data_IF_856088309515
#
_entry.id   IF_856088309515
#
_cell.length_a   1.000
_cell.length_b   1.000
_cell.length_c   1.000
_cell.angle_alpha   90.00
_cell.angle_beta   90.00
_cell.angle_gamma   90.00
#
_symmetry.space_group_name_H-M   'P 1'
#
loop_
_entity.id
_entity.type
_entity.pdbx_description
1 polymer ?
#
# COMPACT_ATOMS: atom_id res chain seq x y z
N UNK A 1 4.93 24.17 -14.85
CA UNK A 1 5.48 24.05 -13.34
C UNK A 1 4.87 22.71 -14.01
N UNK A 2 6.17 21.91 -13.81
CA UNK A 2 6.16 20.51 -13.81
C UNK A 2 6.44 19.51 -13.08
N UNK A 3 6.37 19.49 -11.28
CA UNK A 3 7.48 19.26 -10.24
C UNK A 3 6.96 18.16 -9.05
N UNK A 4 5.69 17.83 -9.24
CA UNK A 4 5.19 17.39 -8.07
C UNK A 4 4.61 15.87 -8.17
N UNK A 5 4.56 15.28 -9.50
CA UNK A 5 3.47 14.33 -10.21
C UNK A 5 4.28 13.02 -9.75
N UNK A 6 3.69 12.18 -8.87
CA UNK A 6 3.70 10.57 -9.10
C UNK A 6 2.74 9.88 -9.66
N UNK A 7 3.62 9.39 -10.94
CA UNK A 7 2.98 8.60 -11.86
C UNK A 7 2.41 7.50 -12.13
N UNK A 8 3.33 6.92 -10.73
CA UNK A 8 3.00 4.83 -11.01
C UNK A 8 2.71 4.95 -9.26
N UNK A 9 1.89 3.67 -9.62
CA UNK A 9 1.71 2.70 -8.08
C UNK A 9 1.85 1.08 -8.54
N UNK A 10 2.39 0.96 -6.93
CA UNK A 10 2.63 -0.28 -6.91
C UNK A 10 1.43 -0.91 -5.80
N UNK A 11 0.61 -1.31 -6.18
CA UNK A 11 -0.22 -2.42 -5.70
C UNK A 11 0.02 -3.84 -5.05
N UNK A 12 -0.12 -3.87 -4.03
CA UNK A 12 0.38 -4.83 -3.27
C UNK A 12 -0.41 -6.30 -3.69
N UNK A 13 -0.64 -7.27 -4.13
CA UNK A 13 -1.33 -8.16 -4.80
C UNK A 13 -0.86 -9.56 -4.66
N UNK A 14 0.24 -9.99 -4.12
CA UNK A 14 1.03 -11.36 -3.79
C UNK A 14 0.72 -11.66 -3.03
N UNK A 15 -0.49 -11.97 -1.32
CA UNK A 15 -0.96 -12.58 -0.68
C UNK A 15 -1.39 -13.80 -0.60
N UNK A 16 -1.31 -14.61 0.10
CA UNK A 16 -2.04 -15.93 0.07
C UNK A 16 -3.36 -15.51 0.44
N UNK A 17 -3.83 -14.75 1.17
CA UNK A 17 -5.10 -14.74 1.25
C UNK A 17 -5.90 -15.81 2.19
N UNK A 18 -4.99 -16.50 3.33
CA UNK A 18 -5.42 -17.88 3.95
C UNK A 18 -6.68 -17.57 4.73
N UNK A 19 -5.99 -16.05 5.27
CA UNK A 19 -7.83 -15.98 6.25
C UNK A 19 -8.82 -15.90 5.64
N UNK A 20 -8.96 -15.77 4.13
CA UNK A 20 -10.38 -15.90 3.28
C UNK A 20 -10.77 -17.25 2.91
N UNK A 21 -10.25 -18.37 3.21
CA UNK A 21 -10.46 -19.62 2.86
C UNK A 21 -11.95 -19.81 3.31
N UNK A 22 -12.87 -20.61 2.48
CA UNK A 22 -11.92 -21.24 1.10
C UNK A 22 -12.57 -20.34 -0.17
N UNK A 23 -13.00 -19.18 -0.17
CA UNK A 23 -12.83 -18.06 -1.34
C UNK A 23 -11.77 -17.51 -1.91
N UNK A 24 -10.33 -18.09 -1.17
CA UNK A 24 -9.07 -17.48 -1.87
C UNK A 24 -8.80 -18.84 -2.57
N UNK A 25 -9.29 -19.92 -2.14
CA UNK A 25 -8.57 -21.23 -2.82
C UNK A 25 -8.20 -21.39 -3.82
N UNK A 26 -9.13 -21.06 -5.27
CA UNK A 26 -8.47 -20.55 -6.58
C UNK A 26 -8.37 -19.44 -6.96
N UNK A 27 -8.86 -18.61 -5.95
CA UNK A 27 -8.90 -16.86 -6.47
C UNK A 27 -7.52 -16.02 -5.78
N UNK A 28 -7.23 -15.30 -6.43
CA UNK A 28 -6.00 -13.90 -5.33
C UNK A 28 -7.21 -13.51 -4.35
N UNK A 29 -6.99 -12.91 -3.38
CA UNK A 29 -7.32 -12.00 -2.93
C UNK A 29 -8.02 -10.73 -3.44
N UNK A 30 -7.24 -10.15 -4.02
CA UNK A 30 -7.40 -8.37 -4.28
C UNK A 30 -8.55 -9.08 -5.87
N UNK A 31 -8.71 -10.08 -6.21
CA UNK A 31 -9.74 -10.66 -7.33
C UNK A 31 -10.73 -11.00 -6.55
N UNK A 32 -11.51 -11.19 -5.84
CA UNK A 32 -12.52 -11.23 -5.37
C UNK A 32 -13.19 -9.99 -5.42
N UNK A 33 -14.57 -10.52 -5.25
CA UNK A 33 -15.91 -9.18 -6.07
C UNK A 33 -16.39 -8.93 -4.96
N UNK A 34 -16.90 -6.82 -4.44
CA UNK A 34 -16.91 -6.90 -3.86
C UNK A 34 -18.02 -5.65 -4.94
N UNK A 35 -19.26 -5.90 -4.58
CA UNK A 35 -20.65 -4.60 -5.55
C UNK A 35 -19.89 -5.04 -6.86
N UNK A 36 -19.50 -6.58 -7.56
CA UNK A 36 -19.61 -6.62 -8.91
C UNK A 36 -18.01 -6.13 -9.24
N UNK A 37 -17.01 -5.78 -8.40
CA UNK A 37 -15.75 -5.34 -9.06
C UNK A 37 -14.77 -6.24 -7.66
N UNK A 38 -13.62 -6.45 -8.65
CA UNK A 38 -12.68 -6.88 -8.07
C UNK A 38 -12.53 -6.21 -7.17
N UNK A 39 -12.17 -6.37 -6.09
CA UNK A 39 -11.47 -5.67 -5.03
C UNK A 39 -10.18 -4.49 -4.91
N UNK A 40 -9.33 -5.17 -6.36
CA UNK A 40 -8.01 -4.20 -6.54
C UNK A 40 -8.57 -3.14 -7.10
N UNK A 41 -9.63 -3.08 -7.69
CA UNK A 41 -9.44 -2.24 -8.45
C UNK A 41 -10.54 -0.99 -7.86
N UNK A 42 -10.60 -0.95 -6.87
CA UNK A 42 -11.14 -0.11 -5.97
C UNK A 42 -9.81 0.83 -5.48
N UNK A 43 -8.95 0.25 -5.17
CA UNK A 43 -7.17 0.88 -5.10
C UNK A 43 -6.80 1.54 -6.52
N UNK A 44 -7.01 0.70 -7.33
CA UNK A 44 -6.80 1.19 -8.90
C UNK A 44 -7.59 2.72 -9.39
N UNK A 45 -8.92 2.67 -8.76
CA UNK A 45 -10.23 3.77 -8.84
C UNK A 45 -9.68 4.77 -8.45
N UNK A 46 -9.31 4.60 -6.66
CA UNK A 46 -8.92 5.31 -5.93
C UNK A 46 -7.65 6.56 -6.41
N UNK A 47 -6.51 5.35 -7.03
CA UNK A 47 -5.28 5.79 -7.73
C UNK A 47 -5.47 6.66 -8.68
N UNK A 48 -6.47 6.40 -9.54
CA UNK A 48 -7.13 7.01 -11.25
C UNK A 48 -7.05 8.61 -10.68
N UNK A 49 -8.04 8.79 -9.63
CA UNK A 49 -8.83 9.68 -8.91
C UNK A 49 -7.46 10.84 -9.06
N UNK A 50 -6.75 10.37 -8.42
CA UNK A 50 -5.27 11.20 -7.87
C UNK A 50 -4.06 11.75 -9.11
N UNK A 51 -4.53 11.01 -10.44
CA UNK A 51 -3.87 11.02 -11.57
C UNK A 51 -3.00 10.36 -11.74
N UNK A 52 -2.62 8.86 -11.20
CA UNK A 52 -1.74 7.73 -11.49
C UNK A 52 -2.31 7.46 -12.97
N UNK A 53 -0.54 7.10 -13.32
CA UNK A 53 -0.76 6.84 -14.92
C UNK A 53 -0.58 5.78 -15.36
N UNK A 54 0.38 4.53 -14.20
CA UNK A 54 0.42 3.38 -14.46
C UNK A 54 0.48 2.42 -13.36
N UNK A 55 0.07 1.16 -13.44
CA UNK A 55 -0.11 -0.12 -12.11
C UNK A 55 0.90 -0.84 -12.40
N UNK A 56 1.53 -1.04 -11.51
CA UNK A 56 2.64 -2.68 -11.08
C UNK A 56 1.82 -3.06 -9.80
N UNK A 57 1.37 -4.51 -10.00
CA UNK A 57 1.06 -4.98 -9.36
C UNK A 57 2.09 -6.72 -8.93
N UNK A 58 2.40 -6.92 -7.85
CA UNK A 58 2.89 -8.47 -7.63
C UNK A 58 1.87 -9.13 -7.69
N UNK A 59 2.19 -10.47 -8.20
CA UNK A 59 1.11 -11.83 -7.96
C UNK A 59 1.84 -12.62 -7.70
N UNK A 60 1.80 -13.90 -7.11
CA UNK A 60 2.13 -15.31 -6.55
C UNK A 60 0.61 -16.23 -6.55
N UNK A 61 -0.10 -15.95 -5.50
CA UNK A 61 -0.78 -17.05 -5.57
C UNK A 61 -2.07 -17.02 -6.62
N UNK A 62 -2.30 -18.11 -7.37
CA UNK A 62 -3.33 -17.95 -8.62
C UNK A 62 -2.79 -16.41 -9.32
N UNK A 63 -1.30 -16.87 -9.85
CA UNK A 63 -1.13 -15.52 -11.28
C UNK A 63 -1.57 -15.22 -12.00
N UNK A 64 -1.94 -16.38 -12.39
CA UNK A 64 -2.69 -16.78 -13.87
C UNK A 64 -4.18 -15.87 -14.14
N UNK A 65 -4.83 -16.04 -12.89
CA UNK A 65 -6.26 -15.64 -12.61
C UNK A 65 -6.35 -13.73 -13.08
N UNK A 66 -4.96 -12.85 -12.87
CA UNK A 66 -4.64 -11.76 -12.97
C UNK A 66 -5.04 -11.37 -14.77
N UNK A 67 -4.02 -12.29 -15.47
CA UNK A 67 -4.09 -12.23 -16.67
C UNK A 67 -5.85 -12.50 -17.69
N UNK A 68 -6.37 -12.82 -16.81
CA UNK A 68 -7.95 -13.50 -17.17
C UNK A 68 -8.44 -12.16 -16.89
N UNK A 69 -8.70 -11.18 -15.42
CA UNK A 69 -9.24 -10.12 -15.14
C UNK A 69 -8.85 -8.81 -15.73
N UNK A 70 -7.31 -8.88 -16.66
CA UNK A 70 -6.70 -7.89 -17.22
C UNK A 70 -6.13 -8.29 -18.81
N UNK A 71 -7.07 -8.67 -19.12
CA UNK A 71 -6.55 -9.26 -20.66
C UNK A 71 -5.39 -8.25 -21.66
N UNK A 72 -5.92 -7.46 -21.26
CA UNK A 72 -5.01 -6.43 -22.42
C UNK A 72 -4.00 -5.68 -21.25
N UNK A 73 -3.63 -6.18 -20.27
CA UNK A 73 -2.63 -5.63 -19.51
C UNK A 73 -2.82 -4.06 -18.84
N UNK A 74 -4.35 -3.65 -19.17
CA UNK A 74 -5.29 -2.42 -18.92
C UNK A 74 -6.17 -2.20 -17.87
N UNK A 75 -6.59 -1.11 -17.35
CA UNK A 75 -7.17 -1.06 -16.72
C UNK A 75 -8.37 0.64 -16.90
N UNK A 76 -9.31 0.79 -17.46
CA UNK A 76 -10.29 1.44 -18.00
C UNK A 76 -8.98 3.08 -18.50
N UNK A 77 -8.19 2.49 -19.35
CA UNK A 77 -7.08 3.44 -20.08
C UNK A 77 -5.86 3.69 -19.40
N UNK A 78 -5.59 3.14 -18.00
CA UNK A 78 -4.53 2.64 -17.62
C UNK A 78 -3.42 2.02 -17.51
N UNK A 79 -2.55 1.60 -18.11
CA UNK A 79 -1.00 0.18 -18.05
C UNK A 79 -1.48 -0.43 -16.81
N UNK A 80 -1.35 -1.47 -16.36
CA UNK A 80 -0.88 -2.55 -16.03
C UNK A 80 0.24 -3.15 -15.77
N UNK A 81 1.23 -3.35 -15.22
CA UNK A 81 2.27 -4.78 -14.76
C UNK A 81 1.99 -5.43 -13.94
N UNK A 82 2.46 -7.04 -14.59
CA UNK A 82 2.43 -7.58 -13.17
C UNK A 82 3.61 -8.08 -13.01
N UNK A 83 3.98 -8.17 -11.93
CA UNK A 83 5.86 -9.20 -11.54
C UNK A 83 5.45 -9.55 -10.64
N UNK A 84 5.46 -11.29 -11.16
CA UNK A 84 4.90 -12.59 -10.46
C UNK A 84 6.53 -12.92 -9.37
N UNK A 85 5.95 -13.10 -8.26
CA UNK A 85 6.94 -13.45 -7.43
C UNK A 85 6.83 -15.15 -6.95
N UNK A 86 8.09 -16.02 -7.65
CA UNK A 86 8.17 -17.24 -7.40
C UNK A 86 8.09 -17.69 -6.12
N UNK A 87 8.29 -16.60 -5.27
CA UNK A 87 8.89 -16.87 -3.86
C UNK A 87 8.01 -15.55 -3.04
N UNK A 88 6.96 -15.56 -1.87
CA UNK A 88 6.70 -14.16 -1.41
C UNK A 88 7.55 -13.58 -0.82
N UNK A 89 7.83 -12.27 -1.50
CA UNK A 89 8.82 -11.38 -0.53
C UNK A 89 8.75 -10.26 0.29
N UNK A 90 7.29 -10.80 1.13
CA UNK A 90 6.62 -9.88 1.89
C UNK A 90 6.85 -8.03 1.16
N UNK A 91 6.19 -7.14 1.91
CA UNK A 91 5.88 -5.88 1.68
C UNK A 91 7.56 -5.18 0.53
N UNK A 92 8.40 -5.34 1.98
CA UNK A 92 9.80 -4.04 1.57
C UNK A 92 10.55 -5.15 0.28
N UNK A 93 10.57 -6.60 0.36
CA UNK A 93 11.09 -7.30 -1.10
C UNK A 93 10.46 -7.43 -1.72
N UNK A 94 8.69 -6.95 -1.91
CA UNK A 94 7.89 -6.90 -3.07
C UNK A 94 8.50 -5.48 -3.65
N UNK A 95 8.35 -4.45 -3.14
CA UNK A 95 9.28 -3.28 -3.70
C UNK A 95 10.38 -3.13 -3.96
N UNK A 96 11.48 -4.00 -3.41
CA UNK A 96 12.51 -3.92 -3.94
C UNK A 96 12.32 -4.92 -5.51
N UNK A 97 11.41 -5.71 -5.49
CA UNK A 97 11.45 -6.77 -6.78
C UNK A 97 11.00 -5.96 -7.96
N UNK A 98 10.62 -4.68 -8.03
CA UNK A 98 10.00 -4.08 -9.12
C UNK A 98 11.02 -3.01 -8.83
N UNK A 99 12.26 -2.52 -8.98
CA UNK A 99 13.48 -1.48 -8.94
C UNK A 99 13.49 -1.52 -10.24
N UNK A 100 13.68 -2.74 -11.26
CA UNK A 100 13.70 -2.55 -12.93
C UNK A 100 12.41 -1.91 -13.28
N UNK A 101 11.12 -2.00 -12.94
CA UNK A 101 10.34 -1.18 -13.84
C UNK A 101 10.07 0.20 -13.05
N UNK A 102 10.68 0.93 -12.49
CA UNK A 102 10.35 1.95 -11.83
C UNK A 102 11.54 2.95 -11.82
N UNK A 103 12.53 2.55 -12.79
CA UNK A 103 13.87 3.23 -13.38
C UNK A 103 13.44 4.75 -14.10
N UNK A 104 12.31 5.26 -14.66
CA UNK A 104 12.04 6.61 -15.03
C UNK A 104 11.42 7.38 -13.82
N UNK A 105 10.96 6.47 -12.93
CA UNK A 105 10.58 7.19 -11.67
C UNK A 105 11.38 7.79 -10.21
N UNK A 106 10.76 8.86 -9.84
CA UNK A 106 11.86 9.35 -8.45
C UNK A 106 11.17 8.71 -7.33
N UNK A 107 10.21 8.71 -7.07
CA UNK A 107 9.01 8.08 -6.07
C UNK A 107 7.84 7.33 -6.69
N UNK A 108 7.13 6.38 -5.82
CA UNK A 108 5.81 5.90 -6.08
C UNK A 108 4.72 5.49 -5.30
N UNK A 109 3.56 5.67 -5.29
CA UNK A 109 2.64 5.00 -4.24
C UNK A 109 2.64 3.76 -4.01
N UNK A 110 2.80 3.14 -2.95
CA UNK A 110 2.48 1.65 -2.43
C UNK A 110 1.32 1.95 -2.06
N UNK A 111 0.39 0.82 -2.17
CA UNK A 111 -1.03 0.16 -1.92
C UNK A 111 -1.34 -0.86 -1.68
N UNK A 112 -2.02 -1.51 -0.65
CA UNK A 112 -2.21 -2.87 0.21
C UNK A 112 -3.76 -2.61 -1.28
N UNK A 113 -2.94 -4.13 -1.83
CA UNK A 113 -4.30 -4.45 -2.50
C UNK A 113 -5.53 -5.12 -2.37
N UNK A 114 -5.70 -5.10 -0.80
CA UNK A 114 -7.00 -5.48 -0.02
C UNK A 114 -7.83 -4.21 0.90
N UNK A 115 -7.23 -2.81 0.66
CA UNK A 115 -7.87 -1.92 1.29
C UNK A 115 -8.93 -1.41 0.03
N UNK A 116 -9.89 -0.78 0.74
CA UNK A 116 -11.10 -0.22 0.29
C UNK A 116 -11.26 0.88 1.00
N UNK A 117 -10.87 2.18 0.40
CA UNK A 117 -11.02 3.63 1.16
C UNK A 117 -11.29 4.50 0.27
N UNK A 118 -12.21 5.42 0.59
CA UNK A 118 -12.18 7.11 -0.39
C UNK A 118 -11.58 7.88 0.36
N UNK A 119 -10.70 7.81 1.11
CA UNK A 119 -9.80 8.96 2.46
C UNK A 119 -9.26 9.89 0.94
N UNK A 120 -9.01 11.14 1.54
CA UNK A 120 -8.18 12.09 0.30
C UNK A 120 -6.74 11.79 0.24
N UNK A 121 -6.39 10.93 -0.35
CA UNK A 121 -4.82 10.61 -0.87
C UNK A 121 -4.11 11.61 -1.18
N UNK A 122 -4.75 13.21 -1.67
CA UNK A 122 -4.15 13.90 -1.74
C UNK A 122 -3.31 14.89 -0.55
N UNK A 123 -4.17 14.40 0.34
CA UNK A 123 -3.35 15.11 2.14
C UNK A 123 -2.47 14.29 2.05
N UNK A 124 -2.28 12.82 1.69
CA UNK A 124 -0.54 12.08 1.54
C UNK A 124 0.16 12.61 1.37
N UNK A 125 -0.05 12.89 -0.28
CA UNK A 125 1.07 13.43 -1.64
C UNK A 125 0.95 15.04 -0.70
N UNK A 126 0.68 15.42 -0.13
CA UNK A 126 0.96 16.98 -0.01
C UNK A 126 2.22 16.92 1.04
N UNK A 127 1.59 16.24 2.60
CA UNK A 127 2.64 16.03 3.37
C UNK A 127 4.18 15.27 2.90
N UNK A 128 4.04 14.39 2.56
CA UNK A 128 5.24 13.83 1.82
C UNK A 128 5.96 15.05 1.38
N UNK A 129 5.58 16.00 0.67
CA UNK A 129 6.49 16.89 -0.40
C UNK A 129 6.90 17.84 0.81
N UNK A 130 5.88 18.38 1.88
CA UNK A 130 5.76 19.10 2.42
C UNK A 130 7.44 18.73 3.52
N UNK A 131 7.12 17.49 3.85
CA UNK A 131 8.05 16.97 5.36
C UNK A 131 9.62 16.98 4.07
N UNK A 132 9.34 16.53 2.85
CA UNK A 132 10.43 15.76 2.05
C UNK A 132 11.22 14.60 2.98
N UNK A 133 10.54 13.48 3.43
CA UNK A 133 10.95 12.36 3.84
C UNK A 133 10.93 11.67 2.52
N UNK A 134 11.72 10.57 2.69
CA UNK A 134 12.31 9.28 2.23
C UNK A 134 11.04 8.58 1.76
N UNK A 135 9.75 8.30 3.07
CA UNK A 135 9.20 7.86 3.14
C UNK A 135 7.72 8.43 4.19
N UNK A 136 6.83 8.55 3.34
CA UNK A 136 5.47 8.96 4.10
C UNK A 136 4.11 8.08 4.06
N UNK A 137 3.82 7.61 5.72
CA UNK A 137 2.61 6.90 5.68
C UNK A 137 1.02 7.73 5.65
N UNK A 138 0.21 7.01 4.82
CA UNK A 138 -1.61 7.57 5.71
C UNK A 138 -1.68 6.61 6.53
N UNK A 139 -2.44 7.21 7.91
CA UNK A 139 -2.49 6.94 8.95
C UNK A 139 -3.86 7.37 9.39
N UNK A 140 -4.40 6.56 10.10
CA UNK A 140 -5.59 6.78 11.24
C UNK A 140 -5.31 7.03 12.32
N UNK A 141 -6.71 7.95 12.94
CA UNK A 141 -6.25 8.23 14.69
C UNK A 141 -7.60 6.70 15.15
N UNK A 142 -8.20 6.26 14.33
CA UNK A 142 -9.02 5.20 15.00
C UNK A 142 -8.85 3.89 14.08
N UNK A 143 -9.42 2.76 14.47
CA UNK A 143 -9.31 1.37 14.15
C UNK A 143 -8.51 0.34 14.71
N UNK A 144 -8.65 -0.31 14.46
CA UNK A 144 -8.39 -2.41 15.10
C UNK A 144 -7.01 -1.95 15.63
N UNK A 145 -6.14 -1.83 15.51
CA UNK A 145 -4.90 -1.69 15.90
C UNK A 145 -4.34 -0.36 15.70
N UNK A 146 -4.02 -0.05 16.71
CA UNK A 146 -3.19 1.69 16.64
C UNK A 146 -1.85 1.19 17.12
N UNK A 147 -0.93 0.91 16.31
CA UNK A 147 0.42 0.64 17.00
C UNK A 147 1.42 1.49 15.90
N UNK A 148 1.50 2.39 15.28
CA UNK A 148 2.20 3.76 14.61
C UNK A 148 2.68 4.58 15.32
N UNK A 149 3.45 5.13 16.23
CA UNK A 149 2.87 6.36 16.72
C UNK A 149 4.13 7.27 16.00
N UNK A 150 3.34 8.49 16.28
CA UNK A 150 3.99 9.67 15.64
C UNK A 150 4.16 11.09 16.24
N UNK A 151 5.53 12.05 15.90
CA UNK A 151 5.81 12.78 16.92
C UNK A 151 4.80 14.36 16.87
N UNK A 152 5.12 15.51 17.18
CA UNK A 152 4.04 16.79 17.43
C UNK A 152 4.10 17.38 16.19
N UNK A 153 5.83 17.30 15.03
CA UNK A 153 5.73 17.75 13.84
C UNK A 153 5.21 16.67 12.75
N UNK A 154 4.49 15.74 12.59
CA UNK A 154 4.19 14.68 11.95
C UNK A 154 4.87 13.61 10.79
N UNK A 155 6.49 13.21 12.08
CA UNK A 155 7.35 12.18 11.89
C UNK A 155 6.44 10.95 12.92
N UNK A 156 7.24 9.77 11.79
CA UNK A 156 6.86 8.32 12.37
C UNK A 156 8.00 8.11 13.46
N UNK A 157 7.95 7.77 15.06
CA UNK A 157 9.11 7.55 15.72
C UNK A 157 8.72 6.14 16.57
N UNK A 158 7.84 5.42 16.20
CA UNK A 158 7.63 4.00 16.20
C UNK A 158 6.46 3.23 15.31
N UNK A 159 6.94 2.19 15.14
CA UNK A 159 5.71 0.87 14.37
C UNK A 159 6.07 -0.43 15.30
N UNK A 160 5.03 -1.02 16.04
CA UNK A 160 4.78 -2.12 16.89
C UNK A 160 5.72 -2.17 18.00
N UNK A 161 5.79 -1.33 18.35
CA UNK A 161 5.84 -1.08 19.71
C UNK A 161 7.55 -1.32 19.71
N UNK A 162 8.42 -1.56 18.65
CA UNK A 162 9.93 -1.72 18.65
C UNK A 162 10.75 -1.25 19.38
N UNK A 163 10.65 -0.17 19.36
CA UNK A 163 11.62 1.60 20.15
C UNK A 163 11.09 1.91 21.10
N UNK A 164 9.76 1.62 21.70
CA UNK A 164 9.05 1.95 22.19
C UNK A 164 9.07 3.41 22.78
N UNK A 165 8.97 4.04 21.64
CA UNK A 165 8.74 5.70 21.66
C UNK A 165 7.36 5.65 21.45
N UNK A 166 6.78 6.39 22.72
CA UNK A 166 5.13 6.85 22.88
C UNK A 166 4.58 7.69 21.53
N UNK A 167 5.35 8.74 21.38
CA UNK A 167 4.84 10.09 20.82
C UNK A 167 3.68 10.77 21.38
N UNK A 168 2.73 11.41 20.43
CA UNK A 168 2.26 12.02 20.97
C UNK A 168 0.42 11.34 20.48
N UNK A 169 0.48 10.68 19.66
CA UNK A 169 -0.42 9.51 18.77
C UNK A 169 -0.11 8.49 18.68
N UNK A 170 -0.59 7.55 19.01
CA UNK A 170 -0.25 6.17 18.32
C UNK A 170 -2.05 6.12 16.98
N UNK A 171 -1.45 5.47 16.03
CA UNK A 171 -2.32 5.57 15.41
C UNK A 171 -2.20 4.16 14.07
N UNK A 172 -3.37 3.82 13.43
CA UNK A 172 -3.41 2.64 12.38
C UNK A 172 -2.51 3.07 11.22
N UNK A 173 -1.68 1.75 10.45
CA UNK A 173 -0.81 2.32 9.40
C UNK A 173 -2.21 1.66 8.19
N UNK A 174 -2.48 3.11 7.50
CA UNK A 174 -3.56 2.60 6.85
C UNK A 174 -3.48 1.63 5.30
N UNK A 175 -1.86 1.15 5.54
CA UNK A 175 -1.76 0.37 4.15
C UNK A 175 -1.28 1.19 2.90
N UNK A 176 -1.10 2.76 3.10
CA UNK A 176 -1.12 3.22 1.93
C UNK A 176 0.18 4.10 2.14
N UNK A 177 0.95 4.27 1.02
CA UNK A 177 2.41 5.31 1.51
C UNK A 177 3.10 5.94 0.08
N UNK A 178 3.68 6.64 0.59
CA UNK A 178 4.66 6.99 -0.83
C UNK A 178 6.29 6.62 -0.64
N UNK A 179 7.22 6.15 -1.12
CA UNK A 179 8.29 5.79 -1.23
C UNK A 179 9.26 6.76 -2.27
N UNK A 180 9.96 7.48 -1.93
CA UNK A 180 11.17 7.85 -2.96
C UNK A 180 12.14 6.52 -3.01
N UNK A 181 12.58 6.96 -4.81
CA UNK A 181 13.67 5.95 -5.02
C UNK A 181 15.00 5.42 -4.30
N UNK A 182 15.43 6.81 -3.68
CA UNK A 182 16.33 6.23 -3.02
C UNK A 182 16.01 5.40 -1.72
N UNK A 183 14.96 5.35 -1.11
CA UNK A 183 14.39 4.07 -0.01
C UNK A 183 15.14 2.72 -0.63
N UNK A 184 15.01 2.45 -1.94
CA UNK A 184 15.50 1.14 -2.26
C UNK A 184 16.52 0.59 -2.18
N UNK A 185 17.92 1.95 -2.49
CA UNK A 185 18.83 1.35 -2.40
C UNK A 185 19.15 0.55 -0.34
N UNK A 186 18.42 0.52 0.36
CA UNK A 186 18.58 -0.08 1.52
C UNK A 186 17.80 -1.53 1.67
N UNK A 187 17.40 -1.98 0.42
CA UNK A 187 16.35 -2.66 0.59
C UNK A 187 17.24 -4.30 -0.08
N UNK A 188 17.33 -5.68 0.11
CA UNK A 188 18.24 -6.34 -0.31
C UNK A 188 16.90 -7.00 -1.07
N UNK A 189 17.83 -7.09 -2.65
CA UNK A 189 17.38 -7.77 -3.55
C UNK A 189 16.18 -9.44 -3.15
N UNK A 190 15.50 -10.11 -3.11
CA UNK A 190 14.76 -11.10 -3.27
C UNK A 190 15.07 -11.83 -1.68
N UNK A 191 14.56 -10.42 -0.84
CA UNK A 191 14.59 -10.68 1.16
C UNK A 191 13.19 -10.55 0.55
N UNK A 192 13.36 -11.91 1.54
CA UNK A 192 11.68 -11.65 2.32
C UNK A 192 11.88 -10.91 3.76
N UNK A 193 11.07 -9.74 3.29
CA UNK A 193 11.06 -8.75 4.34
C UNK A 193 9.83 -7.62 4.58
N UNK A 194 9.22 -7.83 5.46
CA UNK A 194 8.13 -6.71 6.00
C UNK A 194 8.78 -4.94 5.82
N UNK A 195 8.28 -4.48 5.24
CA UNK A 195 8.33 -3.03 5.44
C UNK A 195 8.53 -2.24 6.83
N UNK A 196 7.88 -2.94 7.88
CA UNK A 196 8.03 -2.39 9.13
C UNK A 196 9.89 -2.10 9.67
N UNK A 197 10.73 -2.84 9.35
CA UNK A 197 11.85 -3.39 9.41
C UNK A 197 12.71 -2.17 8.92
N UNK A 198 13.09 -2.01 7.44
CA UNK A 198 13.71 -0.98 7.17
C UNK A 198 12.89 -0.06 7.62
N UNK A 199 11.74 0.29 7.77
CA UNK A 199 11.68 1.84 8.44
C UNK A 199 12.11 2.17 9.53
N UNK A 200 12.12 1.09 10.82
CA UNK A 200 12.24 1.21 11.91
C UNK A 200 14.04 1.41 12.09
N UNK A 201 14.48 0.79 11.32
CA UNK A 201 15.90 1.08 10.95
C UNK A 201 16.08 3.19 10.70
N UNK A 202 15.48 3.14 9.90
CA UNK A 202 15.71 4.38 8.92
C UNK A 202 15.47 5.52 10.36
N UNK A 203 14.22 5.08 11.01
CA UNK A 203 13.59 5.85 12.49
C UNK A 203 14.83 6.32 12.93
N UNK A 204 15.62 5.19 13.39
CA UNK A 204 16.73 4.60 14.46
C UNK A 204 17.85 5.71 14.07
N UNK A 205 18.36 5.47 12.99
CA UNK A 205 19.02 6.02 11.81
C UNK A 205 18.79 8.12 12.43
N UNK A 206 17.35 8.16 11.75
CA UNK A 206 17.52 9.36 11.78
C UNK A 206 15.74 9.45 11.92
N UNK A 207 15.68 10.49 12.90
CA UNK A 207 13.86 10.57 13.26
C UNK A 207 12.44 11.49 12.40
N UNK A 208 14.11 11.72 11.01
CA UNK A 208 13.23 12.82 10.59
C UNK A 208 12.30 12.20 9.19
N UNK A 209 13.19 10.86 9.30
CA UNK A 209 13.41 10.18 8.04
C UNK A 209 12.10 9.45 7.26
N UNK A 210 11.24 9.42 8.04
CA UNK A 210 9.66 8.51 8.26
C UNK A 210 8.98 9.51 8.30
N UNK A 211 8.00 10.12 7.26
CA UNK A 211 6.84 11.20 7.54
C UNK A 211 5.23 10.19 8.08
N UNK A 212 4.54 10.75 8.62
CA UNK A 212 3.23 10.31 8.91
C UNK A 212 2.40 11.22 8.36
N UNK A 213 1.07 11.42 8.18
CA UNK A 213 -0.37 12.32 7.85
C UNK A 213 -1.37 11.17 8.36
N UNK A 214 -2.18 11.94 9.52
CA UNK A 214 -3.24 11.44 9.70
C UNK A 214 -4.74 12.02 9.25
N UNK A 215 -5.37 10.62 8.37
CA UNK A 215 -6.34 10.99 7.63
C UNK A 215 -7.62 10.40 7.74
N UNK A 216 -8.36 10.73 9.09
CA UNK A 216 -9.40 10.46 10.00
C UNK A 216 -10.25 10.75 8.81
N UNK A 217 -10.51 11.34 7.67
CA UNK A 217 -11.70 12.03 6.33
C UNK A 217 -11.82 10.79 5.60
N UNK A 218 -13.32 9.93 5.33
CA UNK A 218 -13.49 8.57 4.47
C UNK A 218 -13.62 7.13 5.06
N UNK A 219 -13.97 6.89 4.09
CA UNK A 219 -14.33 5.25 4.70
C UNK A 219 -12.80 4.51 4.65
N UNK A 220 -12.75 3.34 5.40
CA UNK A 220 -11.71 2.51 4.79
C UNK A 220 -12.09 0.94 5.66
N UNK A 221 -11.32 0.14 5.08
CA UNK A 221 -12.19 -1.33 5.17
C UNK A 221 -10.54 -1.79 4.86
N UNK A 222 -10.19 -3.02 5.67
CA UNK A 222 -9.07 -3.97 5.22
C UNK A 222 -10.21 -5.04 5.14
N UNK A 223 -10.09 -5.65 3.98
CA UNK A 223 -10.52 -6.64 3.45
C UNK A 223 -10.38 -8.06 4.23
N UNK A 224 -9.46 -7.95 5.39
CA UNK A 224 -8.61 -9.20 5.90
C UNK A 224 -9.28 -10.75 6.39
N UNK A 225 -10.71 -10.63 6.59
CA UNK A 225 -11.36 -11.69 6.83
C UNK A 225 -12.94 -11.83 5.99
N UNK A 226 -13.13 -13.07 6.44
CA UNK A 226 -14.72 -13.65 6.01
C UNK A 226 -15.75 -12.44 6.13
N UNK A 227 -15.78 -12.53 7.91
CA UNK A 227 -16.46 -11.41 8.05
C UNK A 227 -16.79 -10.30 7.92
N UNK A 228 -15.58 -9.73 7.55
CA UNK A 228 -15.39 -8.56 6.86
C UNK A 228 -15.91 -8.46 4.93
N UNK A 229 -15.67 -9.59 4.71
CA UNK A 229 -15.72 -9.55 3.06
C UNK A 229 -16.96 -9.48 2.97
N UNK A 230 -17.84 -10.50 3.83
CA UNK A 230 -19.35 -11.03 3.63
C UNK A 230 -20.44 -9.66 3.95
N UNK A 231 -19.80 -8.90 5.04
CA UNK A 231 -20.17 -7.66 5.67
C UNK A 231 -20.07 -6.67 4.49
N UNK A 232 -18.78 -6.31 3.50
CA UNK A 232 -18.89 -5.24 2.98
C UNK A 232 -19.81 -5.95 1.09
N UNK A 233 -20.01 -7.44 1.03
CA UNK A 233 -20.83 -7.83 0.28
C UNK A 233 -22.22 -7.33 0.32
N UNK A 234 -22.80 -7.57 1.23
CA UNK A 234 -24.38 -7.16 2.27
C UNK A 234 -24.61 -5.83 1.54
N UNK A 235 -23.59 -4.99 2.63
CA UNK A 235 -24.06 -3.51 3.00
C UNK A 235 -23.67 -2.65 2.27
N UNK A 236 -22.57 -3.11 0.87
CA UNK A 236 -22.19 -2.05 -0.07
C UNK A 236 -20.92 -1.19 0.65
N UNK A 237 -20.27 -0.89 -0.40
CA UNK A 237 -19.17 0.33 0.32
C UNK A 237 -19.84 1.65 0.45
N UNK A 238 -19.84 2.13 0.82
CA UNK A 238 -20.51 3.93 1.64
C UNK A 238 -19.16 4.46 1.45
#
# INVERSE_FOLDING_TARGET
MNDKQINTAFILGAGLGTRLRPLTENTPKPLLEIGGHPIITYAMGHLRAVGIKRFIVNTHHCAEKYTGAFSENNWKGIPITFRHEPVLLDTAGGIKNIEDLIAEDERIIVYNGDIITNMPIELLIRKHFELKTTVTLALRSIGPLLNVNVDQEGFVCDMRHILKNEGVKSCLFAGIYIVEKSFLKRLTAGKIESIVLPLMEMIKENPRSVGGVVIDDGSWYDVGSISEYEKLKREGIT
#
